data_IF_791138820009
#
_entry.id   IF_791138820009
#
_cell.length_a   1.000
_cell.length_b   1.000
_cell.length_c   1.000
_cell.angle_alpha   90.00
_cell.angle_beta   90.00
_cell.angle_gamma   90.00
#
_symmetry.space_group_name_H-M   'P 1'
#
loop_
_entity.id
_entity.type
_entity.pdbx_description
1 polymer ?
#
# COMPACT_ATOMS: atom_id res chain seq x y z
N UNK A 1 17.26 1.60 28.57
CA UNK A 1 17.47 1.27 27.29
C UNK A 1 17.67 2.68 26.53
N UNK A 2 18.52 2.03 25.72
CA UNK A 2 19.18 3.33 24.50
C UNK A 2 17.20 3.52 23.48
N UNK A 3 16.72 4.21 23.56
CA UNK A 3 15.33 4.44 22.42
C UNK A 3 16.40 4.32 20.90
N UNK A 4 15.58 3.85 20.12
CA UNK A 4 16.51 3.41 18.92
C UNK A 4 16.03 4.84 18.45
N UNK A 5 16.44 5.23 17.65
CA UNK A 5 16.43 6.21 16.63
C UNK A 5 14.99 6.17 15.51
N UNK A 6 14.88 5.08 15.31
CA UNK A 6 14.18 4.29 14.47
C UNK A 6 12.99 3.93 14.60
N UNK A 7 11.85 3.57 14.41
CA UNK A 7 10.23 3.23 14.49
C UNK A 7 10.59 1.28 14.61
N UNK A 8 9.76 1.04 15.15
CA UNK A 8 9.84 -0.61 15.31
C UNK A 8 10.21 -1.19 13.29
N UNK A 9 10.60 -2.29 13.37
CA UNK A 9 10.61 -2.64 11.98
C UNK A 9 11.82 -1.70 11.20
N UNK A 10 12.09 -0.93 11.64
CA UNK A 10 13.25 -0.01 10.85
C UNK A 10 14.60 0.09 11.49
N UNK A 11 15.91 -0.69 10.80
CA UNK A 11 16.61 -0.55 11.93
C UNK A 11 17.75 0.48 10.68
N UNK A 12 18.64 0.74 11.18
CA UNK A 12 20.06 1.49 10.29
C UNK A 12 20.34 1.26 9.02
N UNK A 13 20.39 -0.21 8.83
CA UNK A 13 20.96 -1.38 7.67
C UNK A 13 19.36 -1.12 6.63
N UNK A 14 18.62 -1.29 6.90
CA UNK A 14 17.08 -1.08 6.38
C UNK A 14 16.84 0.71 5.86
N UNK A 15 17.40 1.37 7.01
CA UNK A 15 17.49 3.05 6.23
C UNK A 15 18.05 2.86 5.23
N UNK A 16 19.59 2.82 4.78
CA UNK A 16 20.40 2.61 4.24
C UNK A 16 20.29 1.99 2.96
N UNK A 17 19.61 1.06 3.21
CA UNK A 17 19.19 0.18 1.52
C UNK A 17 18.06 1.05 0.91
N UNK A 18 17.16 1.41 2.11
CA UNK A 18 15.95 2.39 1.06
C UNK A 18 16.37 3.99 0.63
N UNK A 19 17.53 4.43 1.42
CA UNK A 19 18.22 5.65 0.94
C UNK A 19 18.99 5.61 -0.78
N UNK A 20 19.37 4.60 -0.36
CA UNK A 20 20.66 4.04 -1.76
C UNK A 20 19.61 3.79 -2.90
N UNK A 21 18.24 3.07 -2.88
CA UNK A 21 17.26 3.02 -3.88
C UNK A 21 16.23 4.11 -3.86
N UNK A 22 16.57 5.44 -3.56
CA UNK A 22 15.54 6.18 -4.20
C UNK A 22 16.88 7.63 -4.07
N UNK A 23 18.21 7.14 -3.69
CA UNK A 23 19.26 7.99 -4.73
C UNK A 23 19.93 7.69 -6.01
N UNK A 24 19.25 6.52 -6.41
CA UNK A 24 20.05 5.78 -7.78
C UNK A 24 18.44 5.64 -8.94
N UNK A 25 17.53 5.56 -8.37
CA UNK A 25 16.30 6.12 -8.76
C UNK A 25 16.11 6.95 -9.52
N UNK A 26 15.92 6.39 -11.58
CA UNK A 26 15.40 7.42 -12.47
C UNK A 26 14.14 8.42 -12.36
N UNK A 27 13.73 9.17 -13.00
CA UNK A 27 12.68 10.00 -12.93
C UNK A 27 11.02 9.32 -13.31
N UNK A 28 12.08 8.22 -14.34
CA UNK A 28 10.91 7.20 -15.06
C UNK A 28 10.25 6.29 -13.79
N UNK A 29 11.37 5.88 -13.01
CA UNK A 29 10.93 4.61 -12.17
C UNK A 29 10.19 5.29 -10.88
N UNK A 30 10.76 6.83 -10.72
CA UNK A 30 10.04 7.45 -9.82
C UNK A 30 7.82 7.19 -9.95
N UNK A 31 8.03 7.70 -11.16
CA UNK A 31 6.83 8.08 -12.04
C UNK A 31 5.95 6.62 -11.92
N UNK A 32 6.67 5.71 -12.60
CA UNK A 32 6.20 4.42 -12.36
C UNK A 32 5.57 3.69 -11.37
N UNK A 33 6.66 3.78 -9.98
CA UNK A 33 6.20 3.75 -8.59
C UNK A 33 4.95 4.01 -7.95
N UNK A 34 4.94 5.33 -8.70
CA UNK A 34 3.28 6.51 -8.07
C UNK A 34 2.44 5.93 -9.05
N UNK A 35 2.54 5.36 -10.57
CA UNK A 35 1.09 5.02 -11.28
C UNK A 35 0.91 3.76 -11.47
N UNK A 36 2.15 2.59 -10.96
CA UNK A 36 2.13 1.37 -10.45
C UNK A 36 0.48 0.94 -9.31
N UNK A 37 0.10 1.94 -8.60
CA UNK A 37 -1.12 1.85 -7.65
C UNK A 37 -2.29 1.74 -8.38
N UNK A 38 -2.04 2.39 -9.65
CA UNK A 38 -3.42 2.47 -10.44
C UNK A 38 -3.37 1.97 -11.54
N UNK A 39 -2.39 1.09 -11.98
CA UNK A 39 -1.77 -0.26 -13.04
C UNK A 39 -2.84 -1.65 -12.49
N UNK A 40 -2.94 -1.84 -11.46
CA UNK A 40 -3.43 -3.19 -10.38
C UNK A 40 -4.60 -2.92 -11.08
N UNK A 41 -5.11 -4.31 -12.31
CA UNK A 41 -6.35 -4.78 -12.91
C UNK A 41 -7.50 -5.13 -11.89
N UNK A 42 -6.93 -5.80 -10.21
CA UNK A 42 -7.87 -6.13 -9.92
C UNK A 42 -8.86 -4.78 -9.26
N UNK A 43 -7.89 -4.05 -9.10
CA UNK A 43 -8.78 -2.66 -8.19
C UNK A 43 -9.15 -1.52 -9.40
N UNK A 44 -9.73 -0.70 -8.70
CA UNK A 44 -9.89 0.47 -9.93
C UNK A 44 -10.14 1.84 -8.49
N UNK A 45 -9.77 2.70 -9.38
CA UNK A 45 -9.60 4.10 -8.72
C UNK A 45 -11.29 4.90 -9.04
N UNK A 46 -11.97 5.01 -7.79
CA UNK A 46 -13.03 5.76 -7.98
C UNK A 46 -13.36 7.10 -7.29
N UNK A 47 -13.70 8.15 -7.73
CA UNK A 47 -13.98 9.06 -6.82
C UNK A 47 -15.28 8.96 -6.33
N UNK A 48 -15.61 9.04 -4.51
CA UNK A 48 -16.05 9.02 -3.78
C UNK A 48 -16.37 9.81 -2.82
N UNK A 49 -17.96 10.69 -2.60
CA UNK A 49 -18.35 11.65 -1.28
C UNK A 49 -17.96 11.12 -0.11
N UNK A 50 -17.46 12.06 0.62
CA UNK A 50 -16.40 11.74 1.61
C UNK A 50 -17.81 11.19 2.67
N UNK A 51 -18.97 11.58 2.78
CA UNK A 51 -20.17 10.89 3.34
C UNK A 51 -20.63 9.92 3.10
N UNK A 52 -20.09 9.06 1.97
CA UNK A 52 -20.49 7.70 1.74
C UNK A 52 -19.23 6.96 2.05
N UNK A 53 -18.10 7.20 2.21
CA UNK A 53 -17.22 6.58 2.51
C UNK A 53 -16.72 5.28 3.42
N UNK A 54 -17.83 5.83 4.85
CA UNK A 54 -17.99 4.55 5.52
C UNK A 54 -18.79 3.07 5.17
N UNK A 55 -19.65 3.30 4.18
CA UNK A 55 -20.40 3.19 3.17
C UNK A 55 -19.97 1.73 2.61
N UNK A 56 -18.94 2.60 2.09
CA UNK A 56 -18.19 1.81 0.61
C UNK A 56 -17.48 0.95 1.52
N UNK A 57 -16.49 1.06 2.86
CA UNK A 57 -15.73 0.51 3.31
C UNK A 57 -16.39 -0.58 3.92
N UNK A 58 -17.39 -0.24 4.10
CA UNK A 58 -18.41 -1.63 4.60
C UNK A 58 -18.47 -2.80 3.50
N UNK A 59 -18.97 -2.12 2.33
CA UNK A 59 -19.27 -3.25 1.31
C UNK A 59 -17.95 -3.93 1.33
N UNK A 60 -16.64 -3.27 0.42
CA UNK A 60 -15.22 -3.82 0.41
C UNK A 60 -14.95 -5.07 1.41
N UNK A 61 -15.59 -4.43 2.82
CA UNK A 61 -15.55 -5.77 3.48
C UNK A 61 -15.98 -7.33 3.89
N UNK A 62 -17.37 -6.69 3.52
CA UNK A 62 -18.35 -7.88 2.98
C UNK A 62 -17.90 -8.66 2.07
N UNK A 63 -17.33 -7.44 0.67
CA UNK A 63 -16.73 -8.92 -0.65
C UNK A 63 -15.80 -9.32 -0.22
N UNK A 64 -14.91 -9.17 0.53
CA UNK A 64 -13.36 -9.08 1.17
C UNK A 64 -13.49 -10.97 2.01
N UNK A 65 -14.74 -10.54 2.89
CA UNK A 65 -14.93 -11.70 3.74
C UNK A 65 -15.79 -13.04 3.57
N UNK A 66 -16.68 -12.52 1.97
CA UNK A 66 -17.35 -13.51 0.98
C UNK A 66 -16.27 -14.47 0.60
N UNK A 67 -15.57 -13.49 -0.38
CA UNK A 67 -13.84 -14.15 -0.74
C UNK A 67 -12.83 -15.38 -0.25
N UNK A 68 -12.96 -15.06 1.11
CA UNK A 68 -12.31 -15.79 2.31
C UNK A 68 -13.22 -16.90 2.42
N UNK A 69 -14.30 -17.03 2.12
CA UNK A 69 -14.92 -18.14 2.50
C UNK A 69 -15.58 -19.27 1.13
N UNK A 70 -15.03 -18.92 0.37
CA UNK A 70 -15.13 -20.05 -1.06
C UNK A 70 -14.03 -20.02 -1.35
N UNK A 71 -12.85 -20.80 -0.44
CA UNK A 71 -11.90 -22.00 -0.76
C UNK A 71 -12.30 -22.89 -0.99
N UNK A 72 -12.11 -23.70 -2.01
CA UNK A 72 -12.35 -25.29 -2.28
C UNK A 72 -11.63 -26.01 -1.45
N UNK A 73 -11.65 -27.21 -0.62
CA UNK A 73 -10.89 -28.14 -0.47
C UNK A 73 -9.97 -28.92 -1.57
#
# INVERSE_FOLDING_TARGET
MKKSKYPPGLDEARVHRVLAHYEEQTEAEAVAEDEAAFENQTQTAMEVPVELVPVVRELIAKHRSKARGQSPD
#
